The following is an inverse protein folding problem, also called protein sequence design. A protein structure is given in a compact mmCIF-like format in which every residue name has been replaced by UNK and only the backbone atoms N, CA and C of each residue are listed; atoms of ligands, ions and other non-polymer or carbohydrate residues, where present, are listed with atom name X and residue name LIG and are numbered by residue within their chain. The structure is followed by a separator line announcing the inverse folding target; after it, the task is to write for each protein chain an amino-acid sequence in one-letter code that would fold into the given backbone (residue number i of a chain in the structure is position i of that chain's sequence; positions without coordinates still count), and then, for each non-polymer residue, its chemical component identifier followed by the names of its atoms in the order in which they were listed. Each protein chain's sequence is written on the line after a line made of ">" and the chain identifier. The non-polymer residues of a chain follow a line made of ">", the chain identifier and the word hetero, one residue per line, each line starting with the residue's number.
data_IF_562798124930
#
_entry.id   IF_562798124930
#
_cell.length_a   1.000
_cell.length_b   1.000
_cell.length_c   1.000
_cell.angle_alpha   90.00
_cell.angle_beta   90.00
_cell.angle_gamma   90.00
#
_symmetry.space_group_name_H-M   'P 1'
#
loop_
_entity.id
_entity.type
_entity.pdbx_description
1 polymer ?
#
# COMPACT_ATOMS: atom_id res chain seq x y z
N UNK A 1 -17.27 4.25 -13.70
CA UNK A 1 -16.10 3.37 -13.12
C UNK A 1 -15.95 2.24 -12.13
N UNK A 2 -15.32 1.71 -12.90
CA UNK A 2 -15.82 0.27 -12.45
C UNK A 2 -14.68 -0.16 -10.89
N UNK A 3 -13.88 0.35 -10.92
CA UNK A 3 -12.53 0.50 -9.28
C UNK A 3 -12.20 2.14 -9.15
N UNK A 4 -11.90 2.37 -8.10
CA UNK A 4 -11.15 3.80 -7.61
C UNK A 4 -10.38 3.90 -6.42
N UNK A 5 -10.14 4.48 -5.65
CA UNK A 5 -9.52 5.00 -4.63
C UNK A 5 -10.18 6.14 -3.87
N UNK A 6 -10.41 5.81 -2.55
CA UNK A 6 -10.88 7.18 -1.08
C UNK A 6 -9.98 7.37 -0.41
N UNK A 7 -9.92 8.63 -0.18
CA UNK A 7 -9.39 8.91 1.37
C UNK A 7 -10.74 9.57 1.75
N UNK A 8 -11.05 9.35 3.59
CA UNK A 8 -12.24 9.87 3.52
C UNK A 8 -11.68 10.39 5.62
N UNK A 9 -11.84 12.04 5.80
CA UNK A 9 -11.78 12.08 7.04
C UNK A 9 -12.29 12.53 7.98
N UNK A 10 -12.32 12.84 8.90
CA UNK A 10 -13.26 13.59 10.30
C UNK A 10 -12.63 14.93 10.47
N UNK A 11 -11.23 14.72 9.99
CA UNK A 11 -11.03 16.55 9.73
C UNK A 11 -10.63 17.04 8.33
N UNK A 12 -10.40 18.76 8.80
CA UNK A 12 -10.67 18.89 7.61
C UNK A 12 -9.15 19.01 6.24
N UNK A 13 -9.96 18.57 5.13
CA UNK A 13 -8.84 18.63 3.96
C UNK A 13 -8.67 19.71 2.99
N UNK A 14 -7.25 20.14 2.85
CA UNK A 14 -6.64 21.30 2.29
C UNK A 14 -6.64 21.25 1.67
N UNK A 15 -5.95 19.89 0.89
CA UNK A 15 -5.65 19.84 -0.70
C UNK A 15 -5.45 17.96 -0.53
N UNK A 16 -6.00 18.27 -2.52
CA UNK A 16 -5.79 16.38 -2.40
C UNK A 16 -5.47 16.72 -3.91
N UNK A 17 -5.34 15.30 -4.50
CA UNK A 17 -4.88 14.97 -5.79
C UNK A 17 -4.81 13.82 -6.12
N UNK A 18 -4.47 13.26 -7.19
CA UNK A 18 -4.00 11.94 -8.15
C UNK A 18 -2.42 11.65 -8.69
N UNK A 19 -1.98 10.73 -8.30
CA UNK A 19 -0.81 10.34 -9.02
C UNK A 19 -1.05 9.47 -10.11
N UNK A 20 -1.07 9.40 -11.53
CA UNK A 20 -1.37 8.76 -12.25
C UNK A 20 -0.02 7.86 -12.45
N UNK A 21 -0.29 6.81 -12.41
CA UNK A 21 0.35 5.75 -13.77
C UNK A 21 -0.19 5.61 -14.69
N UNK A 22 0.92 5.63 -15.87
CA UNK A 22 0.85 5.04 -17.45
C UNK A 22 0.43 4.01 -17.59
N UNK A 23 -0.43 3.47 -18.64
CA UNK A 23 -0.99 2.52 -19.39
C UNK A 23 -1.27 1.54 -18.13
N UNK A 24 -2.01 2.17 -16.78
CA UNK A 24 -3.04 1.07 -16.30
C UNK A 24 -4.13 2.24 -15.92
N UNK A 25 -5.14 1.63 -15.12
CA UNK A 25 -5.96 1.90 -14.25
C UNK A 25 -5.72 1.92 -12.78
N UNK A 26 -4.40 1.64 -12.54
CA UNK A 26 -3.64 1.94 -10.83
C UNK A 26 -3.08 3.45 -10.69
N UNK A 27 -3.38 3.90 -9.62
CA UNK A 27 -2.53 5.68 -8.99
C UNK A 27 -2.36 5.43 -7.54
N UNK A 28 -1.60 6.65 -7.36
CA UNK A 28 -1.85 6.99 -5.94
C UNK A 28 -2.37 8.09 -6.20
N UNK A 29 -3.87 8.38 -4.98
CA UNK A 29 -3.82 9.73 -4.31
C UNK A 29 -3.51 9.90 -2.88
N UNK A 30 -3.31 11.35 -2.91
CA UNK A 30 -3.34 12.21 -2.02
C UNK A 30 -4.19 12.65 -1.14
N UNK A 31 -4.14 13.59 0.61
CA UNK A 31 -5.19 14.25 0.89
C UNK A 31 -4.14 15.07 2.14
N UNK A 32 -3.87 15.89 1.80
CA UNK A 32 -3.58 16.76 3.12
C UNK A 32 -4.94 17.26 4.17
N UNK A 33 -4.57 16.63 5.47
CA UNK A 33 -5.07 16.40 6.51
C UNK A 33 -4.61 17.62 7.67
N UNK A 34 -5.81 18.52 8.01
CA UNK A 34 -5.38 19.30 9.36
C UNK A 34 -5.69 18.49 10.37
N UNK A 35 -4.75 18.59 11.39
CA UNK A 35 -5.21 18.34 12.50
C UNK A 35 -4.91 19.27 14.15
N UNK A 36 -5.54 19.80 14.33
CA UNK A 36 -4.37 20.80 15.47
C UNK A 36 -3.52 21.72 15.00
N UNK A 37 -2.34 21.83 14.64
CA UNK A 37 -1.15 22.67 14.39
C UNK A 37 -0.79 21.96 13.09
N UNK A 38 -1.34 20.82 12.81
CA UNK A 38 -0.27 20.02 12.05
C UNK A 38 -1.06 19.45 10.63
N UNK A 39 -0.48 19.95 9.67
CA UNK A 39 -0.63 19.32 8.25
C UNK A 39 0.03 18.19 8.21
N UNK A 40 -0.77 16.98 7.95
CA UNK A 40 -0.48 15.48 7.76
C UNK A 40 -0.73 15.15 6.22
N UNK A 41 0.02 14.22 5.34
CA UNK A 41 -0.15 13.83 4.28
C UNK A 41 -0.39 12.59 4.24
N UNK A 42 -1.95 12.56 3.86
CA UNK A 42 -1.99 10.87 3.59
C UNK A 42 -1.93 10.13 1.97
N UNK A 43 -1.32 9.81 2.41
CA UNK A 43 -1.16 8.77 0.40
C UNK A 43 -1.61 7.41 0.53
N UNK A 44 -2.79 6.71 -0.27
CA UNK A 44 -2.92 5.74 -0.70
C UNK A 44 -2.73 5.22 -2.20
N UNK A 45 -1.72 3.94 -2.03
CA UNK A 45 -1.24 3.75 -3.08
C UNK A 45 -2.11 2.76 -3.67
N UNK A 46 -2.11 2.24 -4.71
CA UNK A 46 -2.81 0.87 -5.61
C UNK A 46 -1.47 0.63 -6.76
N UNK A 47 -0.52 -0.28 -6.54
CA UNK A 47 0.59 -0.63 -7.89
C UNK A 47 -0.11 -1.44 -8.14
N UNK A 48 0.69 -2.00 -9.36
CA UNK A 48 0.30 -3.18 -10.61
C UNK A 48 0.18 -4.42 -9.91
N UNK A 49 -1.11 -5.00 -10.41
CA UNK A 49 -1.40 -6.50 -9.74
C UNK A 49 -0.42 -7.37 -9.86
N UNK A 50 0.08 -8.85 -10.05
CA UNK A 50 0.62 -9.61 -10.67
C UNK A 50 -0.72 -10.76 -11.59
N UNK A 51 -1.76 -10.37 -11.04
CA UNK A 51 -2.98 -11.56 -11.66
C UNK A 51 -2.03 -12.48 -11.42
N UNK A 52 -2.44 -12.94 -10.17
CA UNK A 52 -2.41 -14.89 -10.02
C UNK A 52 -3.41 -15.50 -9.62
N UNK A 53 -3.99 -16.36 -9.90
CA UNK A 53 -5.11 -16.72 -9.80
C UNK A 53 -5.05 -17.70 -8.27
N UNK A 54 -5.70 -17.61 -7.44
CA UNK A 54 -4.94 -17.79 -6.28
C UNK A 54 -5.53 -19.49 -6.32
N UNK A 55 -6.48 -20.04 -6.81
CA UNK A 55 -7.17 -21.36 -7.66
C UNK A 55 -5.86 -22.17 -7.86
N UNK A 56 -5.30 -23.24 -6.60
CA UNK A 56 -4.13 -24.76 -7.22
C UNK A 56 -4.57 -25.12 -8.72
N UNK A 57 -5.76 -25.30 -8.88
CA UNK A 57 -5.94 -25.82 -10.39
C UNK A 57 -6.15 -25.25 -11.68
N UNK A 58 -5.83 -23.49 -11.33
CA UNK A 58 -5.44 -22.82 -12.37
C UNK A 58 -3.89 -22.48 -12.56
N UNK A 59 -3.13 -22.23 -11.23
CA UNK A 59 -1.79 -22.49 -11.08
C UNK A 59 -0.74 -23.14 -11.70
N UNK A 60 -1.62 -24.54 -11.07
CA UNK A 60 -1.21 -26.02 -12.23
C UNK A 60 -1.03 -25.96 -13.41
N UNK A 61 -2.23 -25.17 -14.13
CA UNK A 61 -2.55 -25.44 -15.36
C UNK A 61 -1.81 -24.06 -16.32
N UNK A 62 -1.26 -23.15 -15.93
CA UNK A 62 -0.82 -21.75 -16.29
C UNK A 62 0.78 -22.55 -16.68
N UNK A 63 0.99 -21.78 -17.80
CA UNK A 63 2.31 -22.30 -18.55
C UNK A 63 3.10 -21.32 -17.92
N UNK A 64 4.49 -21.79 -17.02
CA UNK A 64 5.16 -20.72 -16.40
C UNK A 64 5.88 -20.22 -16.95
N UNK A 65 6.34 -20.07 -18.17
CA UNK A 65 7.08 -19.08 -19.65
C UNK A 65 6.13 -18.03 -19.26
N UNK A 66 5.17 -18.06 -19.56
CA UNK A 66 3.81 -16.97 -19.47
C UNK A 66 3.88 -16.45 -17.95
N UNK A 67 3.84 -17.12 -17.25
CA UNK A 67 3.89 -16.41 -15.98
C UNK A 67 5.02 -15.61 -15.21
N UNK A 68 6.05 -16.53 -15.59
CA UNK A 68 6.99 -15.70 -15.32
C UNK A 68 7.50 -14.12 -16.15
N UNK A 69 7.02 -14.32 -17.26
CA UNK A 69 7.17 -12.80 -18.29
C UNK A 69 5.99 -12.39 -17.39
N UNK A 70 5.07 -12.40 -17.58
CA UNK A 70 3.66 -11.88 -16.41
C UNK A 70 4.57 -11.01 -15.36
N UNK A 71 4.73 -11.88 -14.46
CA UNK A 71 5.46 -11.19 -13.19
C UNK A 71 6.71 -10.24 -13.37
N UNK A 72 7.51 -10.68 -14.30
CA UNK A 72 8.74 -9.63 -14.86
C UNK A 72 8.55 -8.25 -15.27
N UNK A 73 7.19 -8.58 -15.97
CA UNK A 73 6.25 -7.13 -16.48
C UNK A 73 6.06 -6.80 -15.17
N UNK A 74 5.02 -7.16 -14.71
CA UNK A 74 4.44 -6.10 -13.61
C UNK A 74 5.42 -6.11 -12.40
N UNK A 75 7.15 -6.54 -11.96
CA UNK A 75 7.53 -5.87 -11.07
C UNK A 75 8.34 -4.42 -11.66
N UNK A 76 8.38 -4.98 -13.41
CA UNK A 76 8.95 -3.27 -13.99
C UNK A 76 7.81 -2.51 -14.11
N UNK A 77 6.48 -2.24 -13.91
CA UNK A 77 5.71 -1.54 -14.06
C UNK A 77 5.70 -1.10 -12.58
N UNK A 78 5.48 -1.87 -11.53
CA UNK A 78 5.66 -2.14 -10.02
C UNK A 78 6.76 -0.50 -9.98
N UNK A 79 7.73 -0.84 -10.45
CA UNK A 79 9.21 0.07 -9.84
C UNK A 79 8.80 1.23 -10.53
N UNK A 80 8.33 1.55 -12.55
CA UNK A 80 8.09 2.88 -12.59
C UNK A 80 7.36 3.86 -12.11
N UNK A 81 6.22 2.73 -11.47
CA UNK A 81 5.28 3.25 -10.56
C UNK A 81 5.33 3.98 -9.22
N UNK A 82 6.82 3.09 -8.88
CA UNK A 82 7.34 3.66 -7.35
C UNK A 82 8.08 4.44 -7.48
N UNK A 83 8.91 4.66 -8.44
CA UNK A 83 9.97 6.02 -9.11
C UNK A 83 8.81 7.16 -9.09
N UNK A 84 7.61 7.24 -9.92
CA UNK A 84 7.29 8.36 -10.00
C UNK A 84 6.19 9.07 -8.69
N UNK A 85 5.53 7.58 -8.18
CA UNK A 85 5.32 8.12 -6.76
C UNK A 85 6.46 8.97 -5.50
N UNK A 86 7.74 8.24 -5.62
CA UNK A 86 8.80 8.85 -5.34
C UNK A 86 8.90 9.80 -5.18
N UNK A 87 9.05 10.70 -6.43
CA UNK A 87 9.60 12.12 -7.21
C UNK A 87 8.46 13.03 -6.62
N UNK A 88 6.91 12.29 -6.57
CA UNK A 88 6.04 13.59 -6.05
C UNK A 88 6.01 13.43 -4.30
N UNK A 89 6.63 12.58 -3.49
CA UNK A 89 6.51 12.17 -1.99
C UNK A 89 8.05 13.27 -1.56
N UNK A 90 8.91 13.15 -2.35
CA UNK A 90 10.10 14.34 -2.22
C UNK A 90 9.91 15.59 -2.23
N UNK A 91 8.75 16.38 -2.72
CA UNK A 91 8.28 17.44 -3.10
C UNK A 91 7.38 17.78 -1.51
N UNK A 92 7.08 16.59 -0.67
CA UNK A 92 6.06 17.21 0.48
C UNK A 92 6.71 17.26 1.15
N UNK A 93 6.67 18.46 2.01
CA UNK A 93 6.85 19.26 3.52
C UNK A 93 6.34 19.04 4.88
N UNK A 94 5.57 18.25 4.22
CA UNK A 94 4.49 17.64 5.56
C UNK A 94 5.19 16.19 6.55
N UNK A 95 4.37 16.05 7.69
CA UNK A 95 4.37 14.62 8.22
C UNK A 95 3.82 13.74 7.08
N UNK A 96 4.13 12.21 7.01
CA UNK A 96 3.61 11.63 5.68
C UNK A 96 3.31 10.25 6.50
N UNK A 97 2.09 9.58 6.14
CA UNK A 97 1.26 8.28 6.26
C UNK A 97 0.81 8.41 4.46
N UNK A 98 1.51 7.08 4.48
CA UNK A 98 1.15 5.72 3.21
C UNK A 98 0.65 4.83 3.58
N UNK A 99 -0.44 4.47 3.02
CA UNK A 99 -1.37 2.91 3.30
C UNK A 99 -1.31 2.79 1.70
N UNK A 100 -1.72 1.58 1.69
CA UNK A 100 -2.19 1.21 0.48
C UNK A 100 -1.88 -0.10 0.36
N UNK A 101 -2.63 -1.01 -0.96
CA UNK A 101 -2.14 -2.44 -2.15
C UNK A 101 -0.52 -2.38 -2.34
N UNK A 102 -0.13 -2.76 -2.33
CA UNK A 102 1.50 -3.12 -3.40
C UNK A 102 1.56 -3.56 -3.96
N UNK A 103 0.58 -4.89 -3.88
CA UNK A 103 0.30 -6.02 -4.77
C UNK A 103 1.81 -6.80 -4.85
N UNK A 104 2.56 -6.75 -3.86
CA UNK A 104 4.02 -7.28 -3.57
C UNK A 104 4.47 -7.10 -2.16
N UNK A 105 5.16 -8.24 -1.51
CA UNK A 105 5.31 -8.55 -0.33
C UNK A 105 6.47 -7.70 0.33
N UNK A 106 6.63 -7.48 1.76
CA UNK A 106 7.38 -7.12 2.38
C UNK A 106 9.44 -7.27 2.26
N UNK A 107 9.18 -8.20 1.22
CA UNK A 107 10.35 -8.72 0.26
C UNK A 107 11.14 -7.97 -0.50
N UNK A 108 9.89 -7.67 -1.00
CA UNK A 108 9.98 -6.84 -2.81
C UNK A 108 10.88 -5.61 -2.49
N UNK A 109 11.36 -5.25 -3.69
CA UNK A 109 11.88 -3.78 -4.25
C UNK A 109 10.85 -2.38 -3.83
N UNK A 110 10.11 -1.97 -4.43
CA UNK A 110 9.36 -1.24 -3.97
C UNK A 110 8.55 -1.43 -2.94
N UNK A 111 8.48 -2.02 -1.54
CA UNK A 111 8.45 -2.10 -0.26
C UNK A 111 9.31 -1.00 0.29
N UNK A 112 10.89 -1.44 0.01
CA UNK A 112 11.75 -0.67 0.24
C UNK A 112 12.13 0.44 0.25
N UNK A 113 11.57 0.92 -1.27
CA UNK A 113 11.99 2.00 -1.81
C UNK A 113 10.61 2.96 -1.38
N UNK A 114 9.78 2.26 -1.13
CA UNK A 114 8.62 3.40 -0.54
C UNK A 114 8.62 3.24 0.74
N UNK A 115 8.64 1.93 1.61
CA UNK A 115 9.04 2.69 3.04
C UNK A 115 10.23 3.31 3.39
N UNK A 116 11.22 3.37 2.61
CA UNK A 116 12.30 4.20 3.48
C UNK A 116 12.64 4.22 4.45
N UNK A 117 12.97 5.24 4.76
CA UNK A 117 12.90 5.29 6.51
C UNK A 117 11.76 5.76 7.12
N UNK A 118 10.64 5.93 6.85
CA UNK A 118 9.54 5.66 7.52
C UNK A 118 8.96 4.30 8.52
N UNK A 119 8.32 4.30 9.50
CA UNK A 119 7.99 3.25 10.56
C UNK A 119 7.17 2.12 9.32
N UNK A 120 7.39 1.08 9.20
CA UNK A 120 6.04 -0.61 8.76
C UNK A 120 5.32 0.06 10.51
N UNK A 121 4.43 0.10 10.55
CA UNK A 121 3.27 0.67 11.58
C UNK A 121 3.43 -1.43 11.91
N UNK A 122 2.86 -2.13 11.07
CA UNK A 122 3.31 -3.61 11.27
C UNK A 122 4.34 -4.08 12.23
N UNK A 123 5.29 -3.74 11.52
CA UNK A 123 6.69 -3.71 12.10
C UNK A 123 7.03 -3.33 13.83
N UNK A 124 6.26 -2.49 13.83
CA UNK A 124 6.63 -1.57 15.25
C UNK A 124 5.54 -2.15 15.78
N UNK A 125 3.92 -2.12 16.14
CA UNK A 125 3.26 -2.81 16.99
C UNK A 125 2.29 -3.86 16.43
N UNK A 126 2.19 -4.66 15.47
CA UNK A 126 1.59 -5.69 14.78
C UNK A 126 1.91 -6.90 15.20
N UNK A 127 1.33 -7.95 15.62
CA UNK A 127 1.55 -9.02 15.68
C UNK A 127 0.97 -10.16 14.96
N UNK A 128 1.59 -11.33 15.37
CA UNK A 128 1.23 -12.43 14.03
C UNK A 128 2.26 -12.47 12.79
N UNK A 129 1.65 -13.18 11.56
CA UNK A 129 1.87 -13.01 10.03
C UNK A 129 1.29 -11.45 9.83
N UNK A 130 0.19 -11.02 10.34
CA UNK A 130 0.09 -9.44 9.10
C UNK A 130 -0.67 -9.47 7.94
N UNK A 131 -1.54 -11.02 7.95
CA UNK A 131 -1.81 -11.20 6.77
C UNK A 131 -3.05 -10.05 6.55
N UNK A 132 -2.93 -9.61 5.28
CA UNK A 132 -3.78 -8.66 3.99
C UNK A 132 -4.27 -9.11 3.15
N UNK A 133 -3.74 -10.62 2.52
CA UNK A 133 -4.49 -10.84 1.03
C UNK A 133 -4.83 -12.44 1.57
N UNK A 134 -6.50 -13.01 0.76
CA UNK A 134 -6.68 -14.18 1.42
C UNK A 134 -6.20 -14.88 0.57
N UNK A 135 -4.54 -15.71 0.42
CA UNK A 135 -3.88 -16.41 -0.19
C UNK A 135 -4.12 -18.05 0.50
N UNK A 136 -4.82 -18.69 -0.38
CA UNK A 136 -4.54 -20.40 0.36
C UNK A 136 -3.86 -20.77 0.81
N UNK A 137 -2.68 -20.83 0.66
CA UNK A 137 -1.28 -21.57 1.31
C UNK A 137 -0.64 -20.55 2.09
N UNK A 138 -0.66 -19.37 2.25
CA UNK A 138 0.11 -19.00 3.71
C UNK A 138 -0.22 -17.77 3.61
N UNK A 139 -0.08 -16.95 5.08
CA UNK A 139 -0.55 -15.94 5.39
C UNK A 139 0.33 -14.82 4.20
N UNK A 140 -0.32 -13.61 3.69
CA UNK A 140 0.06 -12.60 2.60
C UNK A 140 -0.10 -11.36 3.62
N UNK A 141 1.22 -10.56 3.47
CA UNK A 141 0.78 -9.70 3.82
C UNK A 141 1.29 -8.26 2.50
N UNK A 142 0.18 -7.74 1.69
CA UNK A 142 0.83 -6.97 0.44
C UNK A 142 0.26 -5.26 0.79
N UNK A 143 -0.85 -5.50 1.38
CA UNK A 143 -1.37 -3.82 2.20
C UNK A 143 -0.42 -3.84 3.32
N UNK A 144 -0.27 -2.26 3.35
CA UNK A 144 1.02 -1.72 3.89
C UNK A 144 0.50 -0.25 4.86
N UNK A 145 0.89 -0.42 6.23
CA UNK A 145 0.30 1.22 6.66
C UNK A 145 2.22 2.04 6.80
N UNK A 146 2.52 2.71 6.32
CA UNK A 146 3.91 3.03 6.73
C UNK A 146 3.79 4.63 7.17
N UNK A 147 4.35 5.36 8.82
CA UNK A 147 4.49 6.13 9.03
C UNK A 147 5.83 7.09 9.19
N UNK A 148 5.51 8.26 8.88
CA UNK A 148 6.83 9.04 9.23
C UNK A 148 7.21 9.00 10.67
N UNK A 149 8.74 8.87 10.94
CA UNK A 149 9.38 9.23 12.25
C UNK A 149 8.92 9.98 13.81
N UNK A 150 8.07 11.37 12.98
CA UNK A 150 7.41 12.29 13.95
C UNK A 150 6.69 11.45 14.65
N UNK A 151 6.17 10.20 14.11
CA UNK A 151 5.05 9.66 14.58
C UNK A 151 5.04 8.33 15.66
N UNK A 152 4.43 8.37 17.09
CA UNK A 152 4.46 6.80 17.73
C UNK A 152 3.42 6.20 17.12
N UNK A 153 4.21 4.67 17.27
CA UNK A 153 2.88 4.15 16.29
C UNK A 153 2.81 3.03 17.61
N UNK A 154 1.36 3.72 18.04
CA UNK A 154 0.80 2.76 19.74
C UNK A 154 0.00 1.15 19.55
N UNK A 155 -0.61 1.23 18.22
CA UNK A 155 -1.11 0.00 17.87
C UNK A 155 -1.33 -0.26 16.34
N UNK A 156 -1.10 -1.87 16.36
CA UNK A 156 -1.42 -2.49 14.71
C UNK A 156 -2.62 -3.20 14.61
N UNK A 157 -3.61 -3.26 13.78
CA UNK A 157 -4.79 -4.92 13.85
C UNK A 157 -4.55 -5.11 12.25
N UNK A 158 -4.72 -6.04 11.96
CA UNK A 158 -5.23 -6.68 10.86
C UNK A 158 -6.47 -7.06 11.39
N UNK A 159 -7.82 -6.90 10.82
CA UNK A 159 -9.00 -7.05 10.99
C UNK A 159 -9.24 -9.06 10.12
N UNK A 160 -10.04 -9.58 10.51
CA UNK A 160 -10.43 -10.97 10.09
C UNK A 160 -12.08 -10.94 9.39
N UNK A 161 -12.26 -10.12 9.02
CA UNK A 161 -13.65 -10.03 8.77
C UNK A 161 -13.12 -9.38 6.49
N UNK A 162 -13.94 -10.51 6.19
CA UNK A 162 -14.13 -10.92 4.73
C UNK A 162 -14.87 -10.23 4.05
N UNK A 163 -14.36 -9.39 3.75
CA UNK A 163 -15.37 -8.02 2.64
C UNK A 163 -15.07 -8.01 1.38
N UNK A 164 -13.88 -8.76 1.14
CA UNK A 164 -13.31 -8.63 -0.06
C UNK A 164 -12.19 -9.76 0.30
N UNK A 165 -11.70 -9.88 -0.80
CA UNK A 165 -10.42 -10.88 -0.93
C UNK A 165 -8.79 -10.60 -0.17
N UNK A 166 -8.50 -8.87 0.07
CA UNK A 166 -7.91 -8.21 0.93
C UNK A 166 -8.74 -7.58 2.85
N UNK A 167 -7.99 -7.94 3.48
CA UNK A 167 -8.44 -7.76 5.20
C UNK A 167 -8.34 -6.54 5.55
N UNK A 168 -9.16 -5.97 6.07
CA UNK A 168 -8.89 -4.86 6.46
C UNK A 168 -7.23 -4.56 7.60
N UNK A 169 -6.99 -3.15 7.42
CA UNK A 169 -5.82 -3.05 8.10
C UNK A 169 -5.60 -1.59 8.65
N UNK A 170 -5.72 -1.40 10.60
CA UNK A 170 -5.73 -0.34 10.83
C UNK A 170 -4.35 0.04 11.36
N UNK A 171 -4.12 1.28 11.85
CA UNK A 171 -2.93 1.68 12.61
C UNK A 171 -3.25 2.99 13.92
N UNK A 172 -3.04 3.04 14.82
CA UNK A 172 -3.04 4.26 16.18
C UNK A 172 -2.04 4.64 16.27
N UNK A 173 -1.83 6.01 15.60
CA UNK A 173 -0.75 6.54 15.54
C UNK A 173 -0.89 7.65 16.80
N UNK A 174 0.17 8.83 17.07
CA UNK A 174 0.33 9.85 17.84
C UNK A 174 1.45 10.74 17.48
N UNK A 175 1.32 12.38 17.21
CA UNK A 175 2.32 13.01 16.70
C UNK A 175 3.01 12.64 18.15
N UNK A 176 4.79 12.97 18.32
CA UNK A 176 6.03 13.25 19.07
C UNK A 176 6.12 14.71 19.48
#
# INVERSE_FOLDING_TARGET
>A
IKSGQAIFSKFPIVNSGSIEFPDTANNAIFADVVKGKDTIRFYNIHLESMHIDTKVENLKKENSERLFKRIGTTFKMQQFQTELFLKHKQQCKYKIVICGDFNNTAFSYVYRQIKGDLNDTFKEAGNGFGRTYDFKFFPVRIDFIFADKAFNVNGFQAYNQHYSDHYPIMTTLSVK
#
